data_IF_091672723255
#
_entry.id   IF_091672723255
#
_cell.length_a   1.000
_cell.length_b   1.000
_cell.length_c   1.000
_cell.angle_alpha   90.00
_cell.angle_beta   90.00
_cell.angle_gamma   90.00
#
_symmetry.space_group_name_H-M   'P 1'
#
loop_
_entity.id
_entity.type
_entity.pdbx_description
1 polymer ?
#
# COMPACT_ATOMS: atom_id res chain seq x y z
N UNK A 1 13.66 18.26 -8.37
CA UNK A 1 13.99 18.90 -6.75
C UNK A 1 14.13 18.13 -5.98
N UNK A 2 15.40 17.41 -5.47
CA UNK A 2 14.82 16.85 -4.71
C UNK A 2 15.65 17.56 -3.10
N UNK A 3 14.74 17.81 -2.38
CA UNK A 3 15.39 17.93 -0.95
C UNK A 3 16.64 16.94 -0.63
N UNK A 4 17.45 16.89 -0.60
CA UNK A 4 18.52 16.09 -0.15
C UNK A 4 18.76 16.67 1.21
N UNK A 5 18.23 15.75 2.42
CA UNK A 5 18.94 16.38 4.00
C UNK A 5 19.69 15.73 4.30
N UNK A 6 20.66 16.39 4.07
CA UNK A 6 22.09 16.54 4.24
C UNK A 6 22.86 17.46 4.95
N UNK A 7 22.83 17.70 6.11
CA UNK A 7 23.83 19.25 6.45
C UNK A 7 24.02 18.09 8.44
N UNK A 8 25.63 17.86 8.78
CA UNK A 8 26.70 18.77 8.60
C UNK A 8 26.66 19.01 10.26
N UNK A 9 27.98 18.48 10.45
CA UNK A 9 28.95 18.93 11.77
C UNK A 9 28.93 20.06 12.45
N UNK A 10 28.62 20.29 13.61
CA UNK A 10 29.16 21.36 14.30
C UNK A 10 30.64 21.88 14.60
N UNK A 11 31.26 23.19 14.67
CA UNK A 11 31.75 23.39 15.03
C UNK A 11 31.77 24.80 15.42
N UNK A 12 32.52 25.53 16.31
CA UNK A 12 32.96 26.93 16.76
C UNK A 12 32.76 28.27 16.09
N UNK A 13 32.91 29.49 16.68
CA UNK A 13 33.36 29.96 17.97
C UNK A 13 32.55 31.55 18.63
N UNK A 14 32.17 31.77 19.68
CA UNK A 14 32.07 33.32 20.21
C UNK A 14 32.93 34.08 19.69
N UNK A 15 31.75 35.33 19.33
CA UNK A 15 32.26 36.69 19.91
C UNK A 15 31.30 37.79 19.59
N UNK A 16 30.73 38.11 20.78
CA UNK A 16 30.57 39.33 21.13
C UNK A 16 29.96 40.71 20.64
N UNK A 17 29.30 41.33 21.25
CA UNK A 17 28.77 42.79 20.97
C UNK A 17 27.66 43.73 20.50
N UNK A 18 26.73 44.19 21.36
CA UNK A 18 26.34 45.44 20.65
C UNK A 18 24.58 45.56 20.23
N UNK A 19 24.03 45.89 21.48
CA UNK A 19 22.62 46.57 21.70
C UNK A 19 22.42 47.29 20.10
N UNK A 20 20.78 46.93 19.78
CA UNK A 20 20.00 48.02 19.48
C UNK A 20 18.84 47.19 18.97
N UNK A 21 17.65 47.64 20.55
CA UNK A 21 16.39 47.58 20.41
C UNK A 21 15.20 47.68 19.21
N UNK A 22 15.04 46.56 18.29
CA UNK A 22 14.31 46.58 17.53
C UNK A 22 13.52 45.00 17.73
N UNK A 23 11.93 45.20 18.25
CA UNK A 23 11.16 44.25 18.88
C UNK A 23 11.07 43.62 16.52
N UNK A 24 11.78 42.54 16.73
CA UNK A 24 11.38 42.14 15.34
C UNK A 24 10.54 40.86 15.73
N UNK A 25 9.29 40.96 15.32
CA UNK A 25 8.51 39.24 15.34
C UNK A 25 9.37 38.39 15.14
N UNK A 26 9.59 37.71 15.84
CA UNK A 26 9.91 36.35 15.32
C UNK A 26 8.95 36.00 15.17
N UNK A 27 8.01 35.75 13.69
CA UNK A 27 7.30 34.74 13.07
C UNK A 27 8.08 33.11 13.41
N UNK A 28 7.77 32.55 14.58
CA UNK A 28 7.71 31.26 14.63
C UNK A 28 7.49 30.41 13.44
N UNK A 29 8.64 29.84 12.61
CA UNK A 29 8.88 28.83 12.15
C UNK A 29 7.83 27.54 12.98
N UNK A 30 7.33 27.54 12.96
CA UNK A 30 6.28 26.51 13.62
C UNK A 30 6.61 25.19 12.56
N UNK A 31 8.14 24.72 12.22
CA UNK A 31 8.27 23.47 11.33
C UNK A 31 7.33 22.59 12.23
N UNK A 32 6.61 22.23 12.01
CA UNK A 32 5.27 21.13 11.28
C UNK A 32 6.40 19.72 11.29
N UNK A 33 6.77 18.79 12.49
CA UNK A 33 7.33 17.62 12.23
C UNK A 33 5.84 16.58 12.24
N UNK A 34 5.48 17.45 11.24
CA UNK A 34 4.69 16.48 10.12
C UNK A 34 5.29 14.97 10.24
N UNK A 35 5.84 14.60 11.21
CA UNK A 35 6.10 12.85 10.74
C UNK A 35 5.39 12.22 9.75
N UNK A 36 5.68 12.51 8.12
CA UNK A 36 4.48 11.81 7.54
C UNK A 36 5.79 10.38 7.48
N UNK A 37 4.57 9.70 7.67
CA UNK A 37 5.40 7.88 7.42
C UNK A 37 6.25 7.88 5.93
N UNK A 38 6.91 7.23 5.82
CA UNK A 38 7.57 6.93 4.57
C UNK A 38 6.58 6.61 3.31
N UNK A 39 6.84 7.55 1.84
CA UNK A 39 6.45 7.29 1.08
C UNK A 39 6.22 5.53 0.50
N UNK A 40 5.24 4.50 0.36
CA UNK A 40 5.32 3.77 -0.17
C UNK A 40 5.59 3.52 -2.23
N UNK A 41 5.37 4.63 -2.21
CA UNK A 41 5.57 5.17 -4.08
C UNK A 41 3.96 5.27 -4.77
N UNK A 42 4.08 5.01 -5.77
CA UNK A 42 2.87 5.38 -6.69
C UNK A 42 3.17 3.95 -7.60
N UNK A 43 1.75 3.50 -7.91
CA UNK A 43 1.60 2.32 -8.75
C UNK A 43 0.67 2.54 -9.72
N UNK A 44 0.97 1.94 -10.94
CA UNK A 44 0.06 1.44 -12.17
C UNK A 44 -0.38 0.09 -12.37
N UNK A 45 -1.25 0.11 -12.70
CA UNK A 45 -2.08 -1.14 -13.10
C UNK A 45 -2.03 -1.59 -14.52
N UNK A 46 -1.32 -2.44 -14.43
CA UNK A 46 -0.51 -3.17 -15.91
C UNK A 46 -1.56 -4.64 -16.40
N UNK A 47 -2.32 -5.04 -15.33
CA UNK A 47 -3.28 -6.12 -16.07
C UNK A 47 -4.42 -6.41 -14.59
N UNK A 48 -5.62 -6.35 -15.17
CA UNK A 48 -6.60 -7.40 -14.32
C UNK A 48 -6.75 -8.14 -14.99
N UNK A 49 -7.03 -9.64 -14.28
CA UNK A 49 -7.01 -10.87 -14.33
C UNK A 49 -7.95 -11.64 -13.61
N UNK A 50 -8.65 -12.41 -13.96
CA UNK A 50 -9.97 -13.26 -12.64
C UNK A 50 -8.89 -15.03 -13.13
N UNK A 51 -8.56 -15.33 -11.93
CA UNK A 51 -7.87 -16.44 -11.61
C UNK A 51 -8.83 -17.32 -9.95
N UNK A 52 -8.54 -18.32 -10.46
CA UNK A 52 -8.73 -19.72 -9.43
C UNK A 52 -7.62 -19.10 -8.37
N UNK A 53 -6.58 -19.39 -8.25
CA UNK A 53 -5.49 -19.13 -7.66
C UNK A 53 -4.99 -17.85 -6.88
N UNK A 54 -4.99 -17.69 -5.71
CA UNK A 54 -4.50 -16.85 -5.23
C UNK A 54 -3.07 -17.23 -4.29
N UNK A 55 -2.11 -16.66 -4.06
CA UNK A 55 -0.80 -17.60 -3.65
C UNK A 55 -0.97 -17.64 -1.82
N UNK A 56 -0.72 -18.42 -1.14
CA UNK A 56 -0.87 -18.85 0.33
C UNK A 56 0.74 -18.33 1.16
N UNK A 57 0.65 -17.33 1.64
CA UNK A 57 1.73 -17.43 2.71
C UNK A 57 1.89 -18.33 3.44
N UNK A 58 3.59 -18.95 4.03
CA UNK A 58 3.38 -19.97 4.56
C UNK A 58 2.88 -19.96 5.99
N UNK A 59 2.21 -21.00 6.46
CA UNK A 59 1.73 -20.67 8.08
C UNK A 59 -0.08 -19.66 8.14
N UNK A 60 -0.06 -19.46 6.99
CA UNK A 60 -1.06 -18.53 6.84
C UNK A 60 -2.31 -19.28 6.57
N UNK A 61 -3.62 -20.12 7.42
CA UNK A 61 -4.73 -20.22 6.93
C UNK A 61 -5.95 -19.44 6.51
N UNK A 62 -5.69 -18.96 5.28
CA UNK A 62 -6.66 -18.22 4.50
C UNK A 62 -7.88 -19.66 3.93
N UNK A 63 -9.09 -19.28 3.90
CA UNK A 63 -9.79 -20.12 2.91
C UNK A 63 -10.11 -20.05 1.35
N UNK A 64 -9.79 -20.97 0.36
CA UNK A 64 -10.36 -21.11 -0.46
C UNK A 64 -11.56 -20.19 -0.98
N UNK A 65 -11.63 -19.21 -1.45
CA UNK A 65 -12.01 -18.82 -2.35
C UNK A 65 -12.97 -18.72 -3.44
N UNK A 66 -12.17 -19.58 -4.48
CA UNK A 66 -12.49 -20.22 -5.44
C UNK A 66 -12.38 -19.23 -6.38
N UNK A 67 -12.37 -17.50 -6.77
CA UNK A 67 -12.24 -16.81 -7.50
C UNK A 67 -11.59 -15.74 -7.02
N UNK A 68 -10.29 -14.68 -8.00
CA UNK A 68 -9.96 -14.05 -7.27
C UNK A 68 -9.36 -12.69 -8.78
N UNK A 69 -9.60 -11.38 -8.16
CA UNK A 69 -9.36 -10.27 -8.70
C UNK A 69 -7.90 -10.43 -8.72
N UNK A 70 -6.62 -11.07 -9.97
CA UNK A 70 -5.53 -10.55 -9.46
C UNK A 70 -5.55 -9.29 -10.30
N UNK A 71 -4.60 -8.20 -9.42
CA UNK A 71 -4.37 -7.15 -10.01
C UNK A 71 -2.73 -6.89 -10.20
N UNK A 72 -2.41 -6.85 -11.42
CA UNK A 72 -0.55 -6.99 -11.82
C UNK A 72 -0.03 -5.11 -11.82
N UNK A 73 0.04 -5.06 -10.52
CA UNK A 73 1.04 -3.45 -10.45
C UNK A 73 2.63 -3.27 -10.81
N UNK A 74 2.97 -2.24 -11.69
CA UNK A 74 4.33 -1.50 -11.59
C UNK A 74 4.37 -0.36 -10.52
N UNK A 75 5.73 -0.75 -10.19
CA UNK A 75 6.21 0.58 -9.45
C UNK A 75 7.94 0.72 -9.82
N UNK A 76 8.35 2.46 -9.41
CA UNK A 76 9.88 2.51 -9.10
C UNK A 76 10.26 2.16 -7.90
N UNK A 77 8.97 1.88 -6.63
CA UNK A 77 9.45 1.80 -5.62
C UNK A 77 9.49 0.46 -5.31
N UNK A 78 11.17 -0.05 -4.55
CA UNK A 78 11.32 -1.41 -4.06
C UNK A 78 10.66 -1.75 -2.60
N UNK A 79 9.37 -2.01 -2.57
CA UNK A 79 8.82 -2.73 -1.06
C UNK A 79 9.67 -3.50 -0.31
N UNK A 80 10.89 -4.23 -0.62
CA UNK A 80 11.32 -5.07 0.11
C UNK A 80 13.06 -4.81 0.49
N UNK A 81 13.14 -3.06 -0.32
CA UNK A 81 14.36 -2.00 0.15
C UNK A 81 13.65 -0.81 0.88
N UNK A 82 12.30 -0.92 1.55
CA UNK A 82 11.88 -0.02 2.65
C UNK A 82 12.62 -0.37 3.80
N UNK A 83 12.61 0.75 4.45
CA UNK A 83 13.85 1.26 5.83
C UNK A 83 13.68 -0.31 6.93
N UNK A 84 14.65 -1.02 7.38
CA UNK A 84 14.75 -1.44 8.78
C UNK A 84 13.34 -1.37 9.53
N UNK A 85 12.70 -0.26 9.53
CA UNK A 85 11.50 0.12 10.76
C UNK A 85 10.27 -0.51 10.19
N UNK A 86 9.59 -1.13 9.01
CA UNK A 86 8.69 -0.90 8.40
C UNK A 86 8.49 -3.11 8.87
N UNK A 87 7.84 -3.07 9.51
CA UNK A 87 7.36 -4.72 9.96
C UNK A 87 6.69 -5.43 8.98
N UNK A 88 6.11 -5.04 7.80
CA UNK A 88 5.19 -5.42 7.05
C UNK A 88 4.78 -4.48 6.27
N UNK A 89 4.18 -4.80 4.99
CA UNK A 89 3.72 -4.18 3.69
C UNK A 89 2.45 -4.83 3.77
N UNK A 90 0.76 -4.19 3.79
CA UNK A 90 -0.25 -4.75 3.44
C UNK A 90 -0.91 -4.16 2.15
N UNK A 91 -1.38 -5.10 1.50
CA UNK A 91 -2.70 -4.29 0.49
C UNK A 91 -4.38 -4.21 1.30
N UNK A 92 -4.69 -3.08 1.11
CA UNK A 92 -6.03 -2.52 1.52
C UNK A 92 -6.86 -2.44 -0.10
N UNK A 93 -8.18 -2.99 0.05
CA UNK A 93 -8.76 -2.52 -0.99
C UNK A 93 -10.51 -2.25 -0.54
N UNK A 94 -11.45 -1.01 -1.27
CA UNK A 94 -12.57 -0.83 -1.05
C UNK A 94 -12.85 -0.52 -2.25
N UNK A 95 -14.17 -0.26 -2.46
CA UNK A 95 -14.58 1.04 -3.54
C UNK A 95 -14.22 2.17 -3.43
N UNK A 96 -14.04 3.16 -4.47
CA UNK A 96 -13.70 4.25 -4.14
C UNK A 96 -14.64 5.45 -3.79
N UNK A 97 -15.43 6.12 -3.32
CA UNK A 97 -14.23 6.86 -2.57
C UNK A 97 -13.61 5.77 -1.49
N UNK A 98 -12.28 5.30 -0.71
CA UNK A 98 -11.93 4.45 0.19
C UNK A 98 -12.13 4.85 1.37
N UNK A 99 -13.17 4.54 2.16
CA UNK A 99 -13.69 4.70 3.36
C UNK A 99 -13.58 3.48 4.30
N UNK A 100 -13.39 2.30 3.51
CA UNK A 100 -12.71 1.01 4.60
C UNK A 100 -14.47 0.62 4.93
N UNK A 101 -15.48 1.06 4.81
CA UNK A 101 -16.36 0.05 5.56
C UNK A 101 -17.01 -1.16 4.58
N UNK A 102 -16.61 -1.70 3.53
CA UNK A 102 -16.01 -3.03 3.30
C UNK A 102 -15.96 -3.87 3.04
N UNK A 103 -14.68 -3.34 3.63
CA UNK A 103 -13.15 -4.14 3.37
C UNK A 103 -13.01 -5.48 2.86
N UNK A 104 -12.60 -4.84 1.17
CA UNK A 104 -12.66 -6.07 0.71
C UNK A 104 -11.46 -6.93 0.70
N UNK A 105 -11.63 -7.93 0.80
CA UNK A 105 -10.59 -9.17 1.54
C UNK A 105 -10.09 -8.74 0.00
N UNK A 106 -8.52 -8.81 0.62
CA UNK A 106 -7.38 -8.35 -0.17
C UNK A 106 -5.93 -8.97 0.21
N UNK A 107 -5.27 -9.63 -0.63
CA UNK A 107 -3.97 -10.48 -0.18
C UNK A 107 -2.78 -9.83 -0.93
N UNK A 108 -1.93 -9.82 -0.06
CA UNK A 108 -0.45 -9.24 -0.80
C UNK A 108 -0.24 -8.10 -0.14
N UNK A 109 0.61 -7.21 -0.61
CA UNK A 109 1.07 -7.34 -1.96
C UNK A 109 2.13 -8.71 -2.10
N UNK A 110 1.96 -9.16 -3.38
CA UNK A 110 3.57 -10.49 -3.79
C UNK A 110 4.05 -9.78 -4.64
N UNK A 111 5.17 -10.43 -4.69
CA UNK A 111 6.15 -9.68 -5.78
C UNK A 111 5.53 -10.95 -7.41
N UNK A 112 5.95 -10.34 -8.84
CA UNK A 112 5.66 -10.71 -9.88
C UNK A 112 4.99 -12.34 -10.05
N UNK A 113 6.26 -13.02 -9.47
CA UNK A 113 6.45 -14.45 -9.63
C UNK A 113 5.25 -14.89 -8.10
N UNK A 114 4.63 -14.17 -7.39
CA UNK A 114 3.92 -14.81 -6.75
C UNK A 114 4.36 -15.09 -5.11
N UNK A 115 5.90 -14.82 -4.96
CA UNK A 115 5.99 -15.12 -3.65
C UNK A 115 5.52 -13.93 -2.88
N UNK A 116 5.60 -14.05 -1.69
CA UNK A 116 5.26 -13.55 -0.82
C UNK A 116 6.54 -12.94 0.06
N UNK A 117 6.32 -11.53 -0.30
CA UNK A 117 7.19 -10.19 0.39
C UNK A 117 7.43 -10.09 1.50
N UNK A 118 7.48 -10.99 2.27
CA UNK A 118 7.80 -11.02 3.54
C UNK A 118 7.37 -9.92 4.44
N UNK A 119 8.17 -9.96 5.31
CA UNK A 119 8.98 -8.59 6.38
C UNK A 119 9.94 -8.11 5.42
N UNK A 120 9.85 -7.07 4.99
CA UNK A 120 10.67 -6.33 4.51
C UNK A 120 11.96 -6.51 4.87
N UNK A 121 12.50 -6.02 6.41
CA UNK A 121 13.73 -6.33 6.71
C UNK A 121 14.38 -7.69 6.81
N UNK A 122 13.36 -8.81 6.50
CA UNK A 122 14.27 -10.22 6.11
C UNK A 122 13.97 -10.89 4.78
N UNK A 123 13.18 -10.16 3.85
CA UNK A 123 12.48 -10.19 2.41
C UNK A 123 14.04 -10.39 1.92
N UNK A 124 14.05 -11.20 0.54
CA UNK A 124 15.22 -10.80 -0.24
C UNK A 124 14.86 -9.30 -1.06
N UNK A 125 15.62 -8.74 -1.25
CA UNK A 125 15.62 -7.73 -2.25
C UNK A 125 14.87 -8.05 -3.60
N UNK A 126 13.86 -7.42 -3.96
CA UNK A 126 13.01 -7.77 -5.34
C UNK A 126 14.36 -7.32 -6.32
N UNK A 127 14.19 -7.90 -6.96
CA UNK A 127 15.26 -7.35 -8.85
C UNK A 127 14.36 -6.77 -9.61
N UNK A 128 14.73 -5.82 -10.20
CA UNK A 128 14.39 -4.80 -11.14
C UNK A 128 14.01 -5.73 -12.53
N UNK A 129 12.44 -5.56 -13.22
CA UNK A 129 12.55 -6.15 -14.03
C UNK A 129 13.07 -5.12 -15.43
N UNK A 130 13.49 -6.19 -16.48
CA UNK A 130 14.00 -5.12 -17.84
C UNK A 130 13.64 -4.07 -18.11
N UNK A 131 12.14 -3.67 -17.79
CA UNK A 131 11.12 -2.61 -17.67
C UNK A 131 11.82 -1.13 -17.19
N UNK A 132 12.69 -1.72 -16.43
CA UNK A 132 13.43 -0.59 -15.54
C UNK A 132 12.35 -0.30 -13.77
N UNK A 133 10.97 -1.15 -13.99
CA UNK A 133 10.16 -1.06 -12.56
C UNK A 133 10.48 -2.23 -11.40
N UNK A 134 9.75 -2.66 -10.47
CA UNK A 134 9.23 -3.67 -9.70
C UNK A 134 7.80 -3.73 -9.89
N UNK A 135 7.72 -5.30 -9.84
CA UNK A 135 6.22 -5.69 -10.39
C UNK A 135 5.57 -5.79 -8.94
N UNK A 136 4.45 -6.10 -8.93
CA UNK A 136 3.58 -6.42 -7.64
C UNK A 136 2.33 -7.34 -8.26
N UNK A 137 1.51 -8.35 -7.58
CA UNK A 137 0.45 -8.65 -7.43
C UNK A 137 -0.33 -8.76 -6.09
N UNK A 138 -1.81 -8.02 -6.31
CA UNK A 138 -2.84 -8.28 -5.25
C UNK A 138 -4.09 -8.96 -5.68
N UNK A 139 -4.72 -9.60 -4.97
CA UNK A 139 -5.78 -10.16 -5.29
C UNK A 139 -6.63 -10.12 -4.26
N UNK A 140 -7.83 -9.97 -4.47
CA UNK A 140 -8.92 -9.79 -4.13
C UNK A 140 -9.96 -10.02 -4.51
N UNK A 141 -10.87 -10.69 -3.39
CA UNK A 141 -11.78 -11.87 -3.24
C UNK A 141 -12.98 -10.92 -4.24
N UNK A 142 -13.72 -11.68 -5.10
CA UNK A 142 -14.92 -10.67 -6.04
C UNK A 142 -16.01 -10.58 -5.04
N UNK A 143 -16.28 -11.57 -4.31
CA UNK A 143 -17.69 -11.22 -3.51
C UNK A 143 -17.68 -11.61 -1.75
N UNK A 144 -18.32 -11.04 -1.02
CA UNK A 144 -18.79 -11.37 0.61
C UNK A 144 -20.14 -11.04 0.51
N UNK A 145 -20.71 -11.96 1.11
CA UNK A 145 -20.49 -13.81 1.98
C UNK A 145 -20.29 -14.73 0.70
N UNK A 146 -19.55 -15.44 1.00
CA UNK A 146 -19.00 -16.74 0.11
C UNK A 146 -19.96 -17.88 0.49
N UNK A 147 -20.95 -18.42 -0.21
CA UNK A 147 -21.84 -19.57 0.87
C UNK A 147 -21.23 -20.70 1.38
N UNK A 148 -20.35 -21.24 1.09
CA UNK A 148 -18.64 -22.16 1.64
C UNK A 148 -18.04 -21.74 2.19
N UNK A 149 -17.95 -20.32 3.09
CA UNK A 149 -16.71 -19.88 3.49
C UNK A 149 -17.72 -19.39 5.55
N UNK A 150 -16.92 -20.13 6.23
CA UNK A 150 -17.30 -19.73 7.64
C UNK A 150 -16.59 -18.45 7.76
N UNK A 151 -17.24 -17.65 8.43
CA UNK A 151 -16.55 -16.47 8.79
C UNK A 151 -16.37 -16.36 10.15
N UNK A 152 -15.64 -15.12 10.59
CA UNK A 152 -15.31 -14.83 12.22
C UNK A 152 -16.07 -13.85 12.58
N UNK A 153 -16.84 -13.79 13.86
CA UNK A 153 -18.01 -12.54 13.94
C UNK A 153 -17.56 -11.48 13.68
N UNK A 154 -16.19 -11.04 13.42
CA UNK A 154 -15.65 -9.95 12.82
C UNK A 154 -15.71 -9.42 11.44
N UNK A 155 -15.59 -10.15 11.05
CA UNK A 155 -16.01 -10.27 9.38
C UNK A 155 -17.26 -10.46 8.97
N UNK A 156 -18.19 -11.07 9.95
CA UNK A 156 -19.83 -11.41 9.48
C UNK A 156 -20.20 -9.86 9.69
N UNK A 157 -19.92 -9.52 10.39
CA UNK A 157 -20.24 -7.49 10.80
C UNK A 157 -19.91 -6.88 9.84
N UNK A 158 -19.26 -7.04 8.48
CA UNK A 158 -18.52 -6.28 7.61
C UNK A 158 -20.05 -6.24 6.96
N UNK A 159 -19.95 -5.01 5.80
CA UNK A 159 -20.86 -4.99 4.86
C UNK A 159 -20.94 -5.99 3.53
N UNK A 160 -21.42 -6.78 3.44
CA UNK A 160 -21.57 -7.67 1.88
C UNK A 160 -21.44 -6.99 0.51
N UNK A 161 -20.29 -7.39 0.08
CA UNK A 161 -19.68 -6.77 -1.21
C UNK A 161 -20.33 -7.72 -2.53
N UNK A 162 -20.18 -7.56 -3.96
CA UNK A 162 -19.99 -7.98 -5.01
C UNK A 162 -19.51 -7.35 -5.81
N UNK A 163 -17.73 -7.60 -6.03
CA UNK A 163 -17.41 -6.43 -7.36
C UNK A 163 -17.80 -6.49 -8.60
N UNK A 164 -18.27 -7.68 -8.97
CA UNK A 164 -18.47 -7.75 -10.36
C UNK A 164 -20.06 -6.93 -10.82
N UNK A 165 -21.38 -7.05 -9.53
CA UNK A 165 -22.27 -6.11 -9.98
C UNK A 165 -22.41 -4.93 -9.20
N UNK A 166 -21.39 -4.35 -8.72
CA UNK A 166 -21.80 -3.25 -7.74
C UNK A 166 -21.64 -1.84 -8.44
N UNK A 167 -20.58 -1.78 -9.69
CA UNK A 167 -20.61 -0.60 -10.58
C UNK A 167 -20.25 0.67 -9.93
N UNK A 168 -18.87 0.36 -8.37
CA UNK A 168 -18.18 1.11 -8.07
C UNK A 168 -16.93 0.78 -8.66
N UNK A 169 -16.04 1.51 -9.06
CA UNK A 169 -14.79 1.77 -8.91
C UNK A 169 -13.85 1.11 -7.84
N UNK A 170 -12.69 0.19 -8.04
CA UNK A 170 -12.25 0.07 -6.56
C UNK A 170 -10.40 0.89 -6.09
N UNK A 171 -10.51 0.70 -5.13
CA UNK A 171 -9.41 1.88 -4.36
C UNK A 171 -8.59 0.73 -3.84
N UNK A 172 -7.27 0.92 -3.98
CA UNK A 172 -6.46 -0.14 -3.37
C UNK A 172 -5.13 1.27 -2.85
N UNK A 173 -4.61 0.81 -1.63
CA UNK A 173 -3.55 1.57 -0.76
C UNK A 173 -2.84 0.12 -0.16
N UNK A 174 -1.53 0.73 -0.35
CA UNK A 174 -0.55 0.02 0.31
C UNK A 174 -0.25 0.41 1.91
N UNK A 175 -0.68 0.10 2.89
CA UNK A 175 -0.15 0.50 4.10
C UNK A 175 0.92 -0.26 4.79
N UNK A 176 1.86 0.52 5.61
CA UNK A 176 3.02 -0.12 6.45
C UNK A 176 2.36 0.45 7.96
N UNK A 177 2.50 -0.65 8.98
CA UNK A 177 2.34 -0.58 10.20
C UNK A 177 4.04 -0.31 10.50
N UNK A 178 4.53 1.01 10.87
CA UNK A 178 5.72 0.96 11.44
C UNK A 178 6.02 1.03 12.88
N UNK A 179 7.11 1.16 13.42
CA UNK A 179 7.33 1.25 14.97
C UNK A 179 7.37 2.86 15.13
N UNK A 180 7.09 3.73 13.88
CA UNK A 180 6.69 4.93 14.48
C UNK A 180 5.10 5.36 14.41
N UNK A 181 5.13 6.19 14.79
CA UNK A 181 3.96 6.71 15.38
C UNK A 181 3.01 7.51 14.08
N UNK A 182 3.60 7.16 12.63
CA UNK A 182 2.75 7.77 11.69
C UNK A 182 2.62 6.33 10.33
N UNK A 183 2.06 6.23 9.93
CA UNK A 183 1.31 4.98 8.65
C UNK A 183 2.32 5.36 7.70
N UNK A 184 3.29 4.61 6.94
CA UNK A 184 3.53 4.55 5.91
C UNK A 184 2.45 4.17 4.92
N UNK A 185 2.17 5.01 3.91
CA UNK A 185 1.45 4.53 3.23
C UNK A 185 1.61 4.71 1.07
N UNK A 186 1.63 4.01 0.43
CA UNK A 186 1.14 4.17 -1.36
C UNK A 186 0.52 5.82 -1.42
N UNK A 187 0.56 6.17 -2.61
CA UNK A 187 -1.06 6.40 -3.17
C UNK A 187 -1.81 6.15 -3.80
N UNK A 188 -3.29 6.45 -3.61
CA UNK A 188 -4.22 5.78 -3.81
C UNK A 188 -4.10 4.99 -5.32
N UNK A 189 -4.51 3.42 -5.70
CA UNK A 189 -4.64 3.13 -7.03
C UNK A 189 -5.93 2.70 -7.02
N UNK A 190 -6.19 3.47 -7.97
CA UNK A 190 -8.40 3.12 -8.51
C UNK A 190 -7.73 2.27 -9.98
N UNK A 191 -9.28 1.42 -10.00
CA UNK A 191 -9.30 0.60 -10.95
C UNK A 191 -10.53 0.99 -11.57
N UNK A 192 -11.20 1.14 -12.69
CA UNK A 192 -12.01 1.40 -13.24
C UNK A 192 -13.25 0.55 -13.10
N UNK A 193 -14.73 0.74 -12.40
CA UNK A 193 -15.81 -0.74 -12.98
C UNK A 193 -15.56 -1.41 -14.43
N UNK A 194 -15.25 -0.34 -15.48
CA UNK A 194 -15.15 -0.94 -16.77
C UNK A 194 -14.14 -1.79 -16.63
N UNK A 195 -13.08 -1.67 -16.62
CA UNK A 195 -11.75 -2.68 -16.26
C UNK A 195 -12.23 -4.21 -15.39
N UNK A 196 -12.79 -3.77 -14.26
CA UNK A 196 -13.14 -4.90 -13.42
C UNK A 196 -14.37 -5.75 -14.51
N UNK A 197 -15.46 -5.29 -15.21
CA UNK A 197 -16.43 -6.00 -15.65
C UNK A 197 -15.81 -6.99 -16.94
N UNK A 198 -14.76 -5.87 -17.35
CA UNK A 198 -13.82 -6.20 -18.77
C UNK A 198 -13.25 -7.78 -17.86
N UNK A 199 -12.44 -7.59 -17.22
CA UNK A 199 -11.76 -8.69 -16.51
C UNK A 199 -12.75 -10.00 -16.59
N UNK A 200 -13.74 -9.39 -15.54
CA UNK A 200 -14.34 -10.70 -15.44
C UNK A 200 -15.10 -11.42 -16.79
N UNK A 201 -15.71 -10.43 -17.83
CA UNK A 201 -16.20 -10.87 -18.89
C UNK A 201 -15.25 -11.67 -19.94
N UNK A 202 -13.35 -12.05 -19.97
CA UNK A 202 -12.41 -12.18 -20.43
C UNK A 202 -12.64 -13.52 -19.73
N UNK A 203 -12.85 -13.73 -18.73
CA UNK A 203 -12.91 -15.04 -17.87
C UNK A 203 -14.20 -16.15 -17.80
N UNK A 204 -15.05 -16.07 -18.90
CA UNK A 204 -15.97 -16.76 -19.04
C UNK A 204 -15.90 -17.65 -20.25
#
# INVERSE_FOLDING_TARGET
MIANCRLYRHQEESSETVKRTKLVLTAGASIALASCGQPLGTYEVEALTVTENAPKPEGVRAPNYGRYVKVALSSETNLTAIADHIASVYAHADFCPFSDPYFLTTFGPFSSGDADLEVPSSAKALERAPDGKFHYNVYIVPRHRMPDIKYSRSADARESYDIESDGRDICIRFDAPGYDIVKSRSKMIRISHDDIRDAFASAS
#
